data_IF_059400935294
#
_entry.id   IF_059400935294
#
_cell.length_a   1.000
_cell.length_b   1.000
_cell.length_c   1.000
_cell.angle_alpha   90.00
_cell.angle_beta   90.00
_cell.angle_gamma   90.00
#
_symmetry.space_group_name_H-M   'P 1'
#
loop_
_entity.id
_entity.type
_entity.pdbx_description
1 polymer ?
#
# COMPACT_ATOMS: atom_id res chain seq x y z
N UNK A 1 9.70 14.37 -15.44
CA UNK A 1 9.50 13.32 -14.29
C UNK A 1 8.20 13.33 -14.14
N UNK A 2 7.31 12.40 -14.35
CA UNK A 2 6.10 12.71 -15.01
C UNK A 2 4.64 12.71 -13.50
N UNK A 3 3.76 13.78 -13.73
CA UNK A 3 2.64 13.74 -13.08
C UNK A 3 2.05 12.68 -12.44
N UNK A 4 2.50 11.16 -12.96
CA UNK A 4 1.87 10.21 -12.08
C UNK A 4 2.79 10.31 -10.64
N UNK A 5 3.40 10.42 -10.35
CA UNK A 5 4.13 10.65 -9.24
C UNK A 5 3.18 11.43 -8.08
N UNK A 6 2.98 12.23 -8.27
CA UNK A 6 2.18 13.18 -7.94
C UNK A 6 0.78 12.83 -7.57
N UNK A 7 -0.06 12.50 -8.41
CA UNK A 7 -1.70 11.66 -8.45
C UNK A 7 -1.17 10.81 -8.00
N UNK A 8 -0.18 9.98 -8.02
CA UNK A 8 -0.37 8.44 -6.72
C UNK A 8 -0.41 8.46 -5.29
N UNK A 9 0.81 9.53 -5.09
CA UNK A 9 1.46 10.08 -4.00
C UNK A 9 -0.31 10.32 -3.21
N UNK A 10 -0.91 11.50 -3.99
CA UNK A 10 -2.67 11.97 -3.54
C UNK A 10 -3.14 10.73 -3.21
N UNK A 11 -3.32 10.15 -4.03
CA UNK A 11 -4.23 9.11 -3.68
C UNK A 11 -4.21 8.13 -2.78
N UNK A 12 -2.71 8.41 -2.48
CA UNK A 12 -2.00 7.62 -0.94
C UNK A 12 -2.63 7.96 0.26
N UNK A 13 -2.50 9.50 0.40
CA UNK A 13 -2.78 10.67 1.54
C UNK A 13 -4.15 10.83 1.26
N UNK A 14 -5.15 10.81 0.33
CA UNK A 14 -6.26 10.37 0.39
C UNK A 14 -6.83 9.03 1.05
N UNK A 15 -6.68 8.16 0.86
CA UNK A 15 -7.09 6.53 1.04
C UNK A 15 -6.21 6.46 2.57
N UNK A 16 -5.34 6.82 3.29
CA UNK A 16 -5.00 7.25 4.72
C UNK A 16 -5.89 7.65 5.28
N UNK A 17 -6.52 8.97 4.74
CA UNK A 17 -7.27 9.87 5.60
C UNK A 17 -9.26 9.18 5.87
N UNK A 18 -9.27 8.47 5.38
CA UNK A 18 -10.40 7.80 5.56
C UNK A 18 -10.80 6.49 5.97
N UNK A 19 -9.70 5.61 6.29
CA UNK A 19 -9.51 4.29 6.65
C UNK A 19 -8.62 4.46 8.32
N UNK A 20 -8.59 3.52 8.91
CA UNK A 20 -7.72 3.63 10.48
C UNK A 20 -7.26 2.30 10.20
N UNK A 21 -6.12 1.70 11.38
CA UNK A 21 -5.29 0.82 10.97
C UNK A 21 -4.77 0.25 10.16
N UNK A 22 -4.00 1.55 9.70
CA UNK A 22 -3.30 1.25 7.94
C UNK A 22 -2.32 0.50 8.34
N UNK A 23 -1.61 -0.48 8.07
CA UNK A 23 0.13 -1.10 7.70
C UNK A 23 0.62 -0.62 6.18
N UNK A 24 1.43 -0.65 6.15
CA UNK A 24 2.32 0.15 4.72
C UNK A 24 2.92 -1.37 4.43
N UNK A 25 3.14 -1.95 3.33
CA UNK A 25 3.59 -3.04 2.84
C UNK A 25 4.31 -2.31 1.73
N UNK A 26 6.07 -2.31 1.98
CA UNK A 26 6.58 -1.86 0.53
C UNK A 26 7.42 -2.78 -0.05
N UNK A 27 7.29 -2.86 -1.74
CA UNK A 27 7.38 -3.71 -2.58
C UNK A 27 8.38 -3.94 -3.50
N UNK A 28 9.55 -4.13 -3.07
CA UNK A 28 10.92 -3.81 -3.96
C UNK A 28 10.75 -3.91 -5.30
N UNK A 29 11.48 -3.07 -6.26
CA UNK A 29 11.53 -3.60 -7.28
C UNK A 29 12.07 -4.62 -7.74
N UNK A 30 11.24 -5.41 -9.20
CA UNK A 30 11.39 -6.42 -9.54
C UNK A 30 11.72 -6.15 -10.90
N UNK A 31 11.97 -7.45 -12.21
CA UNK A 31 12.13 -7.09 -13.42
C UNK A 31 10.99 -6.45 -14.41
N UNK A 32 9.98 -6.33 -13.22
CA UNK A 32 8.70 -6.25 -14.66
C UNK A 32 7.73 -5.19 -13.93
N UNK A 33 8.36 -4.78 -12.34
CA UNK A 33 7.24 -4.02 -11.55
C UNK A 33 8.09 -3.14 -11.00
N UNK A 34 8.46 -1.77 -11.01
CA UNK A 34 8.42 -0.39 -10.27
C UNK A 34 8.31 -0.73 -8.63
N UNK A 35 9.04 -0.01 -7.73
CA UNK A 35 8.61 -0.25 -6.28
C UNK A 35 7.42 0.33 -6.21
N UNK A 36 6.93 -0.43 -5.01
CA UNK A 36 4.75 -0.15 -4.65
C UNK A 36 5.21 0.02 -2.96
N UNK A 37 3.95 1.02 -2.65
CA UNK A 37 3.63 0.62 -1.57
C UNK A 37 2.26 -0.17 -1.52
N UNK A 38 2.08 -0.73 -1.10
CA UNK A 38 0.77 -1.60 -1.04
C UNK A 38 0.21 -1.05 0.81
N UNK A 39 -0.96 -0.33 1.04
CA UNK A 39 -1.29 -0.01 2.21
C UNK A 39 -2.83 -1.11 2.55
N UNK A 40 -2.77 -1.41 3.50
CA UNK A 40 -3.45 -2.47 4.06
C UNK A 40 -4.46 -1.75 5.39
N UNK A 41 -5.72 -1.40 5.61
CA UNK A 41 -6.64 -1.48 6.25
C UNK A 41 -7.06 -2.09 7.15
N UNK A 42 -7.37 -1.71 8.64
CA UNK A 42 -7.65 -2.82 9.48
C UNK A 42 -8.26 -4.03 9.60
N UNK A 43 -9.63 -3.63 8.57
CA UNK A 43 -10.30 -4.75 8.13
C UNK A 43 -10.19 -5.45 6.32
N UNK A 44 -8.85 -5.25 6.28
CA UNK A 44 -8.54 -5.61 5.25
C UNK A 44 -8.21 -4.95 3.68
N UNK A 45 -9.63 -3.75 3.81
CA UNK A 45 -9.22 -3.17 2.27
C UNK A 45 -7.88 -2.65 2.09
N UNK A 46 -7.51 -2.39 0.65
CA UNK A 46 -6.01 -2.04 0.55
C UNK A 46 -6.19 -1.53 -0.72
N UNK A 47 -4.91 -0.61 -1.15
CA UNK A 47 -4.77 0.14 -2.29
C UNK A 47 -2.96 -0.21 -2.50
N UNK A 48 -3.22 0.04 -3.95
CA UNK A 48 -1.53 -0.44 -4.25
C UNK A 48 -1.15 0.85 -5.08
N UNK A 49 -0.37 1.51 -5.39
CA UNK A 49 0.71 2.53 -6.07
C UNK A 49 1.97 2.14 -6.06
N UNK A 50 2.47 3.19 -7.34
CA UNK A 50 3.64 3.24 -7.27
C UNK A 50 3.95 4.59 -7.02
N UNK A 51 5.45 3.79 -6.49
CA UNK A 51 6.22 4.99 -5.88
C UNK A 51 7.37 5.15 -6.53
N UNK A 52 8.52 6.52 -6.13
CA UNK A 52 9.97 6.91 -6.67
C UNK A 52 10.61 5.83 -5.75
N UNK A 53 10.66 5.37 -4.73
CA UNK A 53 11.64 4.78 -4.13
C UNK A 53 11.39 3.86 -2.61
N UNK A 54 12.00 2.69 -2.52
CA UNK A 54 11.55 2.16 -1.14
C UNK A 54 11.69 3.53 0.36
N UNK A 55 12.56 3.87 -0.06
CA UNK A 55 12.84 5.19 0.93
C UNK A 55 12.14 6.23 0.79
N UNK A 56 11.32 6.22 -0.07
CA UNK A 56 9.99 7.32 -0.72
C UNK A 56 9.00 6.92 0.64
N UNK A 57 8.70 5.33 0.00
CA UNK A 57 7.65 4.90 0.79
C UNK A 57 7.70 4.49 2.08
N UNK A 58 9.10 4.52 2.83
CA UNK A 58 9.08 4.60 4.47
C UNK A 58 9.20 5.58 4.39
N UNK A 59 9.48 6.70 4.26
CA UNK A 59 9.19 8.20 4.84
C UNK A 59 8.06 8.47 4.43
N UNK A 60 7.27 8.47 3.51
CA UNK A 60 5.32 8.54 3.56
C UNK A 60 5.06 7.98 4.57
N UNK A 61 5.17 6.84 4.60
CA UNK A 61 3.95 6.05 6.11
C UNK A 61 4.99 6.66 7.30
N UNK A 62 6.24 7.05 7.32
CA UNK A 62 6.45 7.75 8.69
C UNK A 62 6.11 8.91 9.21
N UNK A 63 6.27 9.69 8.04
CA UNK A 63 5.34 11.11 7.96
C UNK A 63 3.88 11.02 8.31
N UNK A 64 3.03 10.03 8.18
CA UNK A 64 1.35 10.03 8.47
C UNK A 64 1.53 8.76 9.54
N UNK A 65 2.63 8.21 10.57
CA UNK A 65 2.83 7.86 11.56
C UNK A 65 2.04 6.25 10.98
N UNK A 66 2.19 5.51 9.79
CA UNK A 66 1.77 4.55 9.61
C UNK A 66 2.85 3.79 9.69
N UNK A 67 3.34 2.56 10.49
CA UNK A 67 3.87 1.18 10.68
C UNK A 67 3.98 0.49 8.83
N UNK A 68 5.75 0.72 8.86
CA UNK A 68 5.64 -0.19 7.05
C UNK A 68 6.83 -1.14 7.43
N UNK A 69 6.52 -2.37 6.26
CA UNK A 69 7.34 -3.50 6.59
C UNK A 69 7.77 -3.34 4.93
N UNK A 70 9.00 -3.89 5.11
CA UNK A 70 9.37 -4.57 3.32
C UNK A 70 8.72 -6.19 3.42
N UNK A 71 7.73 -5.75 1.76
CA UNK A 71 6.54 -7.39 2.08
C UNK A 71 7.08 -8.84 1.75
N UNK A 72 8.96 -8.08 1.08
CA UNK A 72 9.53 -9.59 0.91
C UNK A 72 9.90 -10.77 2.03
N UNK A 73 10.04 -9.22 2.84
CA UNK A 73 10.09 -10.13 4.38
C UNK A 73 9.41 -10.81 5.09
N UNK A 74 8.39 -9.86 5.50
CA UNK A 74 6.88 -10.21 6.22
C UNK A 74 5.33 -10.92 5.54
N UNK A 75 5.67 -10.71 4.54
CA UNK A 75 4.76 -11.29 3.42
C UNK A 75 3.18 -9.80 3.59
N UNK A 76 2.53 -10.40 2.70
CA UNK A 76 1.10 -10.04 3.21
C UNK A 76 0.04 -10.43 3.96
N UNK A 77 -0.88 -9.35 4.42
CA UNK A 77 -1.33 -9.59 5.96
C UNK A 77 -2.39 -10.76 5.55
N UNK A 78 -2.79 -11.48 6.31
CA UNK A 78 -4.22 -12.61 6.11
C UNK A 78 -5.25 -11.88 5.84
N UNK A 79 -5.58 -10.82 6.42
CA UNK A 79 -6.72 -9.85 6.29
C UNK A 79 -7.39 -9.42 5.23
N UNK A 80 -5.77 -9.10 4.43
CA UNK A 80 -5.95 -8.44 3.20
C UNK A 80 -6.73 -9.88 2.13
N UNK A 81 -5.95 -11.19 2.51
CA UNK A 81 -6.51 -11.92 1.75
C UNK A 81 -8.05 -12.44 2.08
N UNK A 82 -8.38 -12.56 3.20
CA UNK A 82 -10.02 -12.51 3.67
C UNK A 82 -10.49 -11.22 2.60
N UNK A 83 -10.38 -10.66 3.18
CA UNK A 83 -11.32 -9.15 2.26
C UNK A 83 -11.11 -9.73 0.32
N UNK A 84 -10.13 -10.03 0.02
CA UNK A 84 -10.41 -10.51 -1.30
C UNK A 84 -11.23 -11.39 -1.45
N UNK A 85 -11.09 -12.54 -0.55
CA UNK A 85 -11.93 -13.54 -0.55
C UNK A 85 -13.52 -13.46 -0.29
N UNK A 86 -13.95 -12.16 0.36
CA UNK A 86 -15.11 -11.35 0.56
C UNK A 86 -15.82 -10.78 -0.55
N UNK A 87 -14.74 -9.83 -0.99
CA UNK A 87 -15.05 -9.20 -2.27
C UNK A 87 -15.38 -9.84 -3.56
N UNK A 88 -14.51 -10.97 -3.68
CA UNK A 88 -14.69 -12.71 -5.26
C UNK A 88 -16.24 -13.12 -4.47
N UNK A 89 -16.67 -13.25 -3.34
CA UNK A 89 -17.97 -13.92 -3.30
C UNK A 89 -18.95 -12.83 -3.40
N UNK A 90 -18.65 -11.86 -3.09
CA UNK A 90 -19.50 -10.43 -2.97
C UNK A 90 -20.22 -10.12 -4.66
N UNK A 91 -19.04 -10.91 -5.66
CA UNK A 91 -19.53 -10.29 -6.98
C UNK A 91 -18.32 -9.16 -7.87
N UNK A 92 -17.53 -8.86 -6.55
CA UNK A 92 -16.65 -7.30 -7.31
C UNK A 92 -15.59 -8.28 -7.24
#
# INVERSE_FOLDING_TARGET
MRASDSADAQHLLQWIQTRRGIEGFVEPRTAVNDVTLLLVAHDGEWTRRRVPSVAWAHAFANKHQIPSYDAAVVGVPQRMREYNRRKKAEGR
#
